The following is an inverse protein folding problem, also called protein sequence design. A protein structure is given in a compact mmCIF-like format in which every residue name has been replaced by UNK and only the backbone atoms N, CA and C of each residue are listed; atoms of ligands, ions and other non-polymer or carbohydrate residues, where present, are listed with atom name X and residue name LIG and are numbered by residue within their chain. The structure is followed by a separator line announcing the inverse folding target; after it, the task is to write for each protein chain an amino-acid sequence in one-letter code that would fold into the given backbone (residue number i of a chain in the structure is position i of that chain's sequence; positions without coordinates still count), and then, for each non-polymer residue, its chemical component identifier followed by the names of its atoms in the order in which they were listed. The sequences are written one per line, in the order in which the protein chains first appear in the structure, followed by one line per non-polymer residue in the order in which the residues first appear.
data_IF_108414570037
#
_entry.id   IF_108414570037
#
_cell.length_a   1.000
_cell.length_b   1.000
_cell.length_c   1.000
_cell.angle_alpha   90.00
_cell.angle_beta   90.00
_cell.angle_gamma   90.00
#
_symmetry.space_group_name_H-M   'P 1'
#
loop_
_entity.id
_entity.type
_entity.pdbx_description
1 polymer ?
#
# COMPACT_ATOMS: atom_id res chain seq x y z
N UNK A 1 1.50 12.24 -10.84
CA UNK A 1 1.91 11.07 -10.02
C UNK A 1 1.48 11.26 -8.47
N UNK A 2 0.69 10.48 -7.70
CA UNK A 2 0.81 11.07 -6.39
C UNK A 2 1.68 9.96 -5.20
N UNK A 3 2.20 10.52 -4.11
CA UNK A 3 2.51 9.29 -3.13
C UNK A 3 1.91 9.03 -2.15
N UNK A 4 1.32 7.90 -1.82
CA UNK A 4 0.68 7.52 -0.16
C UNK A 4 1.68 6.55 0.59
N UNK A 5 1.56 7.37 1.24
CA UNK A 5 2.43 6.99 2.72
C UNK A 5 2.02 5.73 3.38
N UNK A 6 2.52 4.51 3.61
CA UNK A 6 2.70 3.74 4.50
C UNK A 6 3.51 3.17 5.65
N UNK A 7 2.83 2.99 6.36
CA UNK A 7 3.62 2.82 7.74
C UNK A 7 4.03 1.00 7.51
N UNK A 8 5.56 1.11 7.79
CA UNK A 8 6.21 -0.36 7.23
C UNK A 8 6.19 -1.54 8.44
N UNK A 9 4.68 -1.64 8.59
CA UNK A 9 4.20 -2.68 9.32
C UNK A 9 4.42 -4.22 8.68
N UNK A 10 5.69 -5.15 9.00
CA UNK A 10 5.57 -6.02 8.47
C UNK A 10 4.31 -7.29 8.40
N UNK A 11 3.73 -8.16 7.77
CA UNK A 11 3.19 -9.04 7.40
C UNK A 11 1.45 -8.93 8.69
N UNK A 12 1.64 -7.84 8.56
CA UNK A 12 0.31 -7.18 9.12
C UNK A 12 -0.80 -6.79 8.32
N UNK A 13 -1.88 -6.99 8.00
CA UNK A 13 -3.19 -6.29 7.17
C UNK A 13 -3.48 -5.30 8.05
N UNK A 14 -3.68 -4.07 7.26
CA UNK A 14 -4.23 -3.04 8.09
C UNK A 14 -5.09 -2.07 7.08
N UNK A 15 -5.80 -2.14 7.82
CA UNK A 15 -7.48 -1.54 6.74
C UNK A 15 -7.54 0.45 7.13
N UNK A 16 -7.67 1.34 5.97
CA UNK A 16 -8.10 2.07 6.22
C UNK A 16 -9.23 2.77 5.42
N UNK A 17 -10.02 3.52 6.27
CA UNK A 17 -11.74 3.91 5.59
C UNK A 17 -11.40 5.45 5.39
N UNK A 18 -12.15 5.54 4.10
CA UNK A 18 -12.27 6.83 3.89
C UNK A 18 -13.38 7.90 4.07
N UNK A 19 -13.62 8.58 4.14
CA UNK A 19 -15.07 9.49 4.36
C UNK A 19 -15.82 9.16 3.72
N UNK A 20 -15.68 8.53 2.54
CA UNK A 20 -16.54 8.68 1.16
C UNK A 20 -17.07 7.14 1.51
N UNK A 21 -16.52 6.30 2.65
CA UNK A 21 -17.01 4.94 2.35
C UNK A 21 -16.38 4.22 1.66
N UNK A 22 -15.35 4.52 0.86
CA UNK A 22 -14.30 3.20 0.08
C UNK A 22 -12.90 2.85 1.50
N UNK A 23 -12.45 1.60 1.33
CA UNK A 23 -11.57 1.48 1.73
C UNK A 23 -10.42 1.09 1.58
N UNK A 24 -8.95 1.11 1.98
CA UNK A 24 -7.65 0.53 1.29
C UNK A 24 -7.24 -0.71 2.74
N UNK A 25 -7.39 -1.93 2.01
CA UNK A 25 -6.15 -2.62 3.08
C UNK A 25 -4.91 -2.96 2.17
N UNK A 26 -4.14 -3.18 3.01
CA UNK A 26 -2.94 -3.79 2.44
C UNK A 26 -1.61 -4.81 3.32
N UNK A 27 -0.69 -4.86 3.26
CA UNK A 27 0.04 -5.82 3.57
C UNK A 27 1.33 -5.70 3.55
N UNK A 28 2.03 -5.38 4.04
CA UNK A 28 3.66 -5.08 3.74
C UNK A 28 4.14 -6.03 4.11
N UNK A 29 5.24 -7.19 2.87
CA UNK A 29 6.06 -7.78 3.31
C UNK A 29 7.57 -7.69 2.52
N UNK A 30 8.51 -8.43 3.58
CA UNK A 30 9.37 -8.63 3.23
C UNK A 30 9.98 -9.89 2.10
N UNK A 31 10.51 -9.29 0.58
CA UNK A 31 10.82 -10.39 0.07
C UNK A 31 11.93 -11.35 1.06
N UNK A 32 11.49 -12.77 0.71
CA UNK A 32 12.06 -14.11 1.81
C UNK A 32 13.50 -14.40 0.66
N UNK A 33 13.60 -13.78 -0.43
CA UNK A 33 14.51 -14.27 -1.25
C UNK A 33 15.71 -13.20 -1.91
N UNK A 34 15.50 -12.17 -1.49
CA UNK A 34 16.12 -10.85 -1.68
C UNK A 34 16.31 -10.05 0.01
N UNK A 35 17.43 -9.56 -0.01
CA UNK A 35 18.19 -8.69 0.67
C UNK A 35 17.24 -7.83 0.90
N UNK A 36 16.40 -6.83 1.84
CA UNK A 36 15.71 -5.63 1.96
C UNK A 36 14.95 -5.24 1.03
N UNK A 37 14.42 -6.15 0.26
CA UNK A 37 13.34 -5.46 -0.79
C UNK A 37 12.00 -5.99 -0.55
N UNK A 38 10.82 -4.67 -0.33
CA UNK A 38 10.20 -4.86 0.22
C UNK A 38 8.34 -5.47 -1.21
N UNK A 39 7.30 -5.94 -0.74
CA UNK A 39 6.26 -5.86 -1.47
C UNK A 39 5.16 -5.64 -1.37
N UNK A 40 3.98 -4.93 -1.60
CA UNK A 40 2.82 -4.57 -0.83
C UNK A 40 1.22 -5.21 -1.49
N UNK A 41 0.62 -5.76 -0.99
CA UNK A 41 -0.52 -6.45 -1.36
C UNK A 41 -1.30 -5.49 -1.10
N UNK A 42 -2.12 -4.54 -1.93
CA UNK A 42 -3.47 -3.85 -2.24
C UNK A 42 -4.53 -4.08 -2.10
N UNK A 43 -5.58 -4.41 -1.29
CA UNK A 43 -6.57 -4.29 -1.68
C UNK A 43 -7.86 -3.21 -2.00
N UNK A 44 -8.27 -2.81 -2.60
CA UNK A 44 -9.43 -1.75 -2.33
C UNK A 44 -10.82 -1.95 -2.38
N UNK A 45 -11.37 -1.65 -1.41
CA UNK A 45 -12.62 -1.68 -0.97
C UNK A 45 -13.86 -1.20 -1.26
N UNK A 46 -15.27 -1.47 -1.47
CA UNK A 46 -16.42 -0.60 -1.64
C UNK A 46 -16.64 0.09 -0.96
N UNK A 47 -18.01 0.56 -0.86
CA UNK A 47 -18.73 0.74 0.37
C UNK A 47 -19.09 -0.04 1.31
N UNK A 48 -19.69 -1.15 0.71
CA UNK A 48 -19.50 -2.56 1.53
C UNK A 48 -18.99 -3.19 1.67
N UNK A 49 -17.31 -2.98 1.92
CA UNK A 49 -16.28 -3.72 1.96
C UNK A 49 -15.82 -4.64 1.23
N UNK A 50 -16.58 -4.77 0.16
CA UNK A 50 -16.16 -5.45 -1.07
C UNK A 50 -14.96 -5.45 -1.72
N UNK A 51 -14.00 -6.55 -1.79
CA UNK A 51 -12.65 -6.00 -2.76
C UNK A 51 -12.94 -5.95 -4.16
N UNK A 52 -13.01 -4.50 -4.53
CA UNK A 52 -13.13 -4.86 -6.16
C UNK A 52 -11.97 -4.49 -6.99
N UNK A 53 -10.57 -4.12 -6.47
CA UNK A 53 -9.35 -4.26 -6.99
C UNK A 53 -8.51 -4.81 -6.01
N UNK A 54 -7.24 -5.60 -6.93
CA UNK A 54 -6.78 -6.19 -5.62
C UNK A 54 -4.92 -5.72 -6.77
N UNK A 55 -3.74 -5.03 -6.06
CA UNK A 55 -2.73 -4.93 -6.53
C UNK A 55 -1.46 -4.91 -5.76
N UNK A 56 -0.85 -5.62 -6.94
CA UNK A 56 0.85 -6.16 -6.23
C UNK A 56 1.55 -4.81 -6.21
N UNK A 57 2.48 -4.27 -5.98
CA UNK A 57 3.34 -3.08 -5.55
C UNK A 57 4.70 -3.51 -4.96
N UNK A 58 5.41 -3.49 -5.95
CA UNK A 58 7.26 -3.90 -6.03
C UNK A 58 7.95 -2.93 -5.74
N UNK A 59 8.80 -2.65 -4.67
CA UNK A 59 9.67 -1.66 -4.56
C UNK A 59 11.27 -2.49 -5.01
N UNK A 60 12.12 -1.82 -5.13
CA UNK A 60 13.45 -2.37 -5.53
C UNK A 60 14.48 -2.35 -4.69
N UNK A 61 15.54 -2.81 -4.61
CA UNK A 61 16.53 -3.60 -3.37
C UNK A 61 16.57 -2.34 -3.10
N UNK A 62 16.69 -2.47 -1.07
CA UNK A 62 17.03 -1.23 0.27
C UNK A 62 16.22 0.08 -0.54
N UNK A 63 15.15 0.09 -1.49
CA UNK A 63 14.60 1.33 -1.71
C UNK A 63 13.05 1.01 -0.66
N UNK A 64 12.55 2.67 -0.31
CA UNK A 64 11.03 2.24 0.48
C UNK A 64 10.18 3.51 -0.32
N UNK A 65 10.72 3.82 -2.14
CA UNK A 65 9.65 4.17 -2.63
C UNK A 65 9.24 2.94 -3.77
N UNK A 66 7.94 3.17 -3.87
CA UNK A 66 7.58 1.68 -5.04
C UNK A 66 7.95 1.58 -6.59
N UNK A 67 7.96 1.06 -7.39
CA UNK A 67 7.55 1.55 -8.67
C UNK A 67 6.08 1.77 -8.81
N UNK A 68 6.10 2.15 -9.69
CA UNK A 68 4.77 3.06 -10.42
C UNK A 68 3.57 1.99 -10.29
N UNK A 69 2.61 2.40 -9.88
CA UNK A 69 1.17 1.43 -9.90
C UNK A 69 -0.23 2.23 -10.46
N UNK A 70 -0.84 1.55 -10.73
CA UNK A 70 -2.50 2.20 -11.50
C UNK A 70 -3.75 1.54 -10.48
N UNK A 71 -4.24 2.82 -10.39
CA UNK A 71 -5.54 2.12 -9.36
C UNK A 71 -7.07 3.34 -9.69
N UNK A 72 -7.84 3.12 -9.80
CA UNK A 72 -8.73 3.94 -10.62
C UNK A 72 -8.14 4.73 -11.71
N UNK A 73 -7.61 4.49 -12.48
CA UNK A 73 -7.38 5.08 -13.79
C UNK A 73 -6.43 6.34 -13.14
N UNK A 74 -6.26 6.55 -12.20
CA UNK A 74 -4.61 7.35 -11.98
C UNK A 74 -3.36 6.64 -11.10
N UNK A 75 -2.35 7.21 -11.56
CA UNK A 75 -0.82 6.22 -11.49
C UNK A 75 -0.22 7.47 -10.14
N UNK A 76 0.01 6.08 -9.31
CA UNK A 76 1.12 6.32 -7.85
C UNK A 76 1.95 5.89 -7.84
N UNK A 77 3.02 6.14 -6.22
CA UNK A 77 4.23 5.55 -5.41
C UNK A 77 3.16 5.16 -4.31
N UNK A 78 3.95 4.48 -3.51
CA UNK A 78 3.96 4.08 -2.46
C UNK A 78 5.13 4.16 -1.77
N UNK A 79 5.33 5.13 -0.39
CA UNK A 79 6.33 5.20 0.49
C UNK A 79 6.42 4.46 1.70
N UNK A 80 7.17 3.66 1.94
CA UNK A 80 7.29 3.40 3.61
C UNK A 80 8.30 3.85 4.27
N UNK A 81 7.02 4.04 5.54
CA UNK A 81 7.60 5.09 6.51
C UNK A 81 7.66 4.46 7.72
N UNK A 82 8.36 5.36 8.90
CA UNK A 82 8.72 4.20 10.21
C UNK A 82 7.45 4.71 11.09
N UNK A 83 6.65 5.92 10.71
CA UNK A 83 5.77 6.37 11.60
C UNK A 83 4.03 6.38 11.10
N UNK A 84 3.02 6.09 11.35
CA UNK A 84 1.79 6.01 10.58
C UNK A 84 2.14 7.89 10.53
N UNK A 85 1.09 8.12 9.04
CA UNK A 85 0.89 9.76 9.31
C UNK A 85 -0.24 9.94 10.45
N UNK A 86 -0.07 10.94 10.92
CA UNK A 86 -0.78 11.76 12.07
C UNK A 86 -2.40 12.02 11.47
N UNK A 87 -3.11 11.76 12.08
CA UNK A 87 -4.34 12.64 10.92
C UNK A 87 -4.49 14.11 11.33
N UNK A 88 -4.06 14.56 10.42
CA UNK A 88 -4.97 16.21 10.36
C UNK A 88 -6.52 16.19 10.83
#
# INVERSE_FOLDING_TARGET
MEIISLPLQLNRYIKQRYRDGTSMGYVVNRNPFELNQYGVHLDLLDKKGKVYQKIEVYFDQDQRLSQPFEANGRRYRLMLTEEPPKPN
#
